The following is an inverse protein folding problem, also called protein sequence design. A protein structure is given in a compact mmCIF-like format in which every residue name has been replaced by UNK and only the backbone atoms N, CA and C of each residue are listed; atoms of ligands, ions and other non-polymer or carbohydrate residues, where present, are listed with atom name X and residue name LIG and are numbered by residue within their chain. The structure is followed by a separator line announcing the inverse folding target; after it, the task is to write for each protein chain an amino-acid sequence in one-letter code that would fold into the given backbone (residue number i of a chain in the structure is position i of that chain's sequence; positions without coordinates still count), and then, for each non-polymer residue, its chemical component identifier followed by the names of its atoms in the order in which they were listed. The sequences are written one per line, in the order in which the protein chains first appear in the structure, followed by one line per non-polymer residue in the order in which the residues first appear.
data_IF_535996940658
#
_entry.id   IF_535996940658
#
_cell.length_a   1.000
_cell.length_b   1.000
_cell.length_c   1.000
_cell.angle_alpha   90.00
_cell.angle_beta   90.00
_cell.angle_gamma   90.00
#
_symmetry.space_group_name_H-M   'P 1'
#
loop_
_entity.id
_entity.type
_entity.pdbx_description
1 polymer ?
#
# COMPACT_ATOMS: atom_id res chain seq x y z
N UNK A 1 11.56 5.03 16.32
CA UNK A 1 10.90 4.84 16.79
C UNK A 1 10.12 5.83 16.87
N UNK A 2 8.70 6.34 16.71
CA UNK A 2 7.96 7.11 16.68
C UNK A 2 8.12 7.99 17.63
N UNK A 3 8.52 9.67 18.15
CA UNK A 3 8.49 10.40 18.73
C UNK A 3 6.84 11.31 18.79
N UNK A 4 6.10 10.35 19.51
CA UNK A 4 4.55 11.09 19.76
C UNK A 4 4.47 12.07 20.06
N UNK A 5 5.61 12.70 21.07
CA UNK A 5 5.23 13.81 21.88
C UNK A 5 5.84 15.58 20.74
N UNK A 6 6.55 15.05 20.01
CA UNK A 6 6.90 16.13 18.81
C UNK A 6 5.82 16.48 18.27
N UNK A 7 5.35 15.14 17.53
CA UNK A 7 4.50 14.81 16.46
C UNK A 7 3.05 15.45 17.13
N UNK A 8 2.49 15.12 18.44
CA UNK A 8 1.30 15.21 18.86
C UNK A 8 0.74 16.59 18.06
N UNK A 9 1.11 17.80 18.40
CA UNK A 9 0.39 19.31 18.13
C UNK A 9 0.18 18.75 16.38
N UNK A 10 0.98 18.64 15.59
CA UNK A 10 0.73 18.72 14.16
C UNK A 10 -0.90 17.45 14.21
N UNK A 11 -0.41 16.09 14.52
CA UNK A 11 -1.62 15.30 14.61
C UNK A 11 -3.35 16.01 15.12
N UNK A 12 -3.10 16.22 16.20
CA UNK A 12 -4.16 17.08 17.07
C UNK A 12 -5.15 18.23 16.04
N UNK A 13 -3.82 19.07 15.64
CA UNK A 13 -4.29 20.01 14.53
C UNK A 13 -4.81 19.24 13.60
N UNK A 14 -4.42 18.61 12.61
CA UNK A 14 -4.68 17.91 11.27
C UNK A 14 -6.30 17.02 11.46
N UNK A 15 -6.26 16.73 12.61
CA UNK A 15 -7.46 15.79 12.51
C UNK A 15 -8.61 17.11 13.08
N UNK A 16 -8.05 18.48 14.05
CA UNK A 16 -9.35 19.28 14.30
C UNK A 16 -9.71 19.85 12.91
N UNK A 17 -8.57 20.02 11.90
CA UNK A 17 -8.55 20.62 10.47
C UNK A 17 -9.61 20.00 9.72
N UNK A 18 -9.20 18.53 9.76
CA UNK A 18 -10.43 17.64 8.66
C UNK A 18 -12.05 17.28 9.61
N UNK A 19 -11.91 17.61 10.70
CA UNK A 19 -13.21 17.50 11.00
C UNK A 19 -13.82 19.18 11.26
N UNK A 20 -13.36 20.03 10.64
CA UNK A 20 -13.80 21.31 10.69
C UNK A 20 -14.16 21.49 8.85
N UNK A 21 -13.18 20.67 7.98
CA UNK A 21 -13.45 20.74 6.51
C UNK A 21 -14.24 19.71 6.41
N UNK A 22 -14.74 18.54 6.88
CA UNK A 22 -15.63 18.21 7.22
C UNK A 22 -17.17 18.86 7.31
N UNK A 23 -17.07 19.36 8.51
CA UNK A 23 -18.07 20.16 8.83
C UNK A 23 -18.72 21.19 7.66
N UNK A 24 -18.13 22.04 7.36
CA UNK A 24 -17.79 22.80 5.53
C UNK A 24 -19.00 22.04 4.33
N UNK A 25 -18.10 21.03 4.45
CA UNK A 25 -18.57 20.29 2.71
C UNK A 25 -19.84 19.57 3.29
N UNK A 26 -20.35 18.92 4.47
CA UNK A 26 -21.95 18.78 5.10
C UNK A 26 -22.84 19.64 4.88
N UNK A 27 -22.65 21.04 5.63
CA UNK A 27 -23.39 22.44 5.35
C UNK A 27 -23.75 22.56 4.24
N UNK A 28 -22.55 22.29 3.31
CA UNK A 28 -23.04 22.85 1.40
C UNK A 28 -23.94 21.68 1.63
N UNK A 29 -23.41 20.56 1.58
CA UNK A 29 -24.54 19.58 0.61
C UNK A 29 -26.17 18.98 1.40
N UNK A 30 -25.88 19.41 2.41
CA UNK A 30 -27.35 18.89 3.01
C UNK A 30 -28.05 20.55 3.29
N UNK A 31 -27.94 21.66 3.29
CA UNK A 31 -28.43 22.65 3.66
C UNK A 31 -28.74 22.86 5.44
N UNK A 32 -28.54 21.86 5.99
CA UNK A 32 -28.35 22.28 7.32
C UNK A 32 -27.12 22.32 8.24
N UNK A 33 -27.03 23.08 9.06
CA UNK A 33 -26.16 22.83 9.87
C UNK A 33 -26.01 21.31 10.87
N UNK A 34 -25.08 21.22 10.28
CA UNK A 34 -25.06 20.09 11.47
C UNK A 34 -23.68 20.76 12.19
N UNK A 35 -24.02 20.82 13.45
CA UNK A 35 -23.22 21.77 14.56
C UNK A 35 -22.48 20.45 15.29
N UNK A 36 -22.92 19.30 15.40
CA UNK A 36 -21.71 18.15 15.74
C UNK A 36 -20.24 18.19 15.45
N UNK A 37 -19.84 17.91 14.13
CA UNK A 37 -18.75 17.81 13.84
C UNK A 37 -17.65 19.20 14.66
N UNK A 38 -18.27 20.05 14.75
CA UNK A 38 -17.87 21.58 15.39
C UNK A 38 -17.34 21.23 16.90
N UNK A 39 -18.72 20.80 17.67
CA UNK A 39 -18.41 20.06 18.88
C UNK A 39 -16.95 19.59 19.08
N UNK A 40 -17.21 18.48 17.93
CA UNK A 40 -16.47 17.16 18.32
C UNK A 40 -14.94 17.98 17.75
N UNK A 41 -14.94 18.71 16.95
CA UNK A 41 -13.35 19.58 16.49
C UNK A 41 -13.05 20.52 18.18
N UNK A 42 -13.85 21.01 18.76
CA UNK A 42 -13.81 22.12 19.43
C UNK A 42 -12.83 21.17 20.90
N UNK A 43 -13.37 20.22 21.16
CA UNK A 43 -13.29 19.00 22.37
C UNK A 43 -12.13 18.74 21.85
N UNK A 44 -11.61 18.15 21.02
CA UNK A 44 -10.54 17.76 20.02
C UNK A 44 -9.15 18.60 20.89
N UNK A 45 -9.69 19.64 20.24
CA UNK A 45 -8.40 20.67 20.47
C UNK A 45 -8.26 21.47 21.66
N UNK A 46 -9.50 21.65 22.43
CA UNK A 46 -9.45 22.00 23.90
C UNK A 46 -8.57 20.61 24.82
N UNK A 47 -9.22 19.70 24.29
CA UNK A 47 -8.33 18.38 25.61
C UNK A 47 -7.48 17.83 24.81
N UNK A 48 -6.95 17.85 23.32
CA UNK A 48 -5.66 17.69 22.98
C UNK A 48 -4.53 18.73 22.68
N UNK A 49 -4.92 19.14 23.17
CA UNK A 49 -3.65 21.19 23.72
C UNK A 49 -3.48 21.28 25.42
N UNK A 50 -4.65 21.19 25.76
CA UNK A 50 -4.77 21.08 27.57
C UNK A 50 -4.29 20.20 28.07
N UNK A 51 -4.47 18.83 27.97
CA UNK A 51 -3.83 18.00 28.40
C UNK A 51 -3.06 16.83 27.58
N UNK A 52 -1.73 16.78 27.88
CA UNK A 52 -0.50 16.75 26.63
C UNK A 52 -0.86 15.13 27.02
N UNK A 53 -1.01 14.10 27.75
CA UNK A 53 -0.77 12.83 28.12
C UNK A 53 -2.27 12.43 27.03
N UNK A 54 -3.63 13.04 26.69
CA UNK A 54 -4.72 12.94 26.00
C UNK A 54 -3.93 13.26 24.71
N UNK A 55 -3.47 14.04 24.46
CA UNK A 55 -3.19 14.27 22.75
C UNK A 55 -2.05 13.00 22.27
N UNK A 56 -1.41 12.65 23.32
CA UNK A 56 -0.43 11.20 23.01
C UNK A 56 -1.36 10.13 22.36
N UNK A 57 -2.05 9.86 23.23
CA UNK A 57 -3.10 8.86 23.22
C UNK A 57 -3.67 9.37 22.12
N UNK A 58 -4.08 9.81 21.72
CA UNK A 58 -5.06 10.05 20.67
C UNK A 58 -4.05 10.22 19.22
N UNK A 59 -3.16 10.58 19.19
CA UNK A 59 -1.80 10.78 18.09
C UNK A 59 -1.51 8.97 18.20
N UNK A 60 -1.04 8.31 18.71
CA UNK A 60 -0.58 7.19 18.85
C UNK A 60 -1.74 5.81 18.36
N UNK A 61 -3.00 5.95 18.87
CA UNK A 61 -4.11 5.59 17.90
C UNK A 61 -4.38 6.00 16.75
N UNK A 62 -4.50 7.15 16.55
CA UNK A 62 -4.32 7.68 14.79
C UNK A 62 -3.08 7.40 13.78
N UNK A 63 -2.15 7.48 14.36
CA UNK A 63 -0.85 6.60 13.58
C UNK A 63 -1.15 5.20 13.52
N UNK A 64 -1.51 4.10 14.64
CA UNK A 64 -2.08 2.64 15.21
C UNK A 64 -2.86 2.40 13.62
N UNK A 65 -3.91 3.27 13.65
CA UNK A 65 -4.97 3.21 12.26
C UNK A 65 -4.54 3.01 10.91
N UNK A 66 -3.52 4.87 10.60
CA UNK A 66 -2.97 5.08 9.14
C UNK A 66 -1.91 4.06 9.05
N UNK A 67 -1.24 3.06 9.89
CA UNK A 67 -0.16 2.06 9.81
C UNK A 67 -1.17 1.10 9.32
N UNK A 68 -2.48 0.62 9.70
CA UNK A 68 -2.95 -0.43 9.79
C UNK A 68 -3.94 -0.60 8.02
N UNK A 69 -4.19 0.74 7.38
CA UNK A 69 -4.75 1.37 6.34
C UNK A 69 -3.68 1.02 5.84
N UNK A 70 -2.49 1.62 5.70
CA UNK A 70 -1.26 1.56 5.21
C UNK A 70 -0.51 0.20 4.54
N UNK A 71 -0.87 -0.82 5.46
CA UNK A 71 -0.61 -2.42 5.30
C UNK A 71 -1.85 -2.70 4.74
N UNK A 72 -3.10 -2.68 4.93
CA UNK A 72 -4.01 -3.29 3.79
C UNK A 72 -3.95 -2.72 2.55
N UNK A 73 -3.72 -0.79 2.18
CA UNK A 73 -3.14 -0.40 0.64
C UNK A 73 -2.35 -0.68 0.14
N UNK A 74 -1.44 -1.23 0.69
CA UNK A 74 -0.21 -2.36 0.02
C UNK A 74 -0.47 -3.61 -0.78
N UNK A 75 -1.43 -4.16 -0.32
CA UNK A 75 -2.13 -5.51 -0.39
C UNK A 75 -3.17 -5.16 -1.95
N UNK A 76 -3.90 -4.21 -1.37
CA UNK A 76 -4.95 -3.67 -2.08
C UNK A 76 -4.03 -3.24 -3.73
N UNK A 77 -3.18 -2.08 -3.42
CA UNK A 77 -2.20 -1.46 -4.66
C UNK A 77 -1.66 -2.67 -5.45
N UNK A 78 -1.19 -3.98 -4.80
CA UNK A 78 -0.54 -4.80 -5.19
C UNK A 78 -1.60 -6.11 -6.38
N UNK A 79 -2.48 -6.14 -6.01
CA UNK A 79 -3.98 -6.83 -6.04
C UNK A 79 -4.47 -6.17 -7.32
N UNK A 80 -4.48 -4.73 -7.36
CA UNK A 80 -4.98 -4.36 -7.93
C UNK A 80 -4.06 -4.13 -9.54
N UNK A 81 -2.75 -3.40 -9.21
CA UNK A 81 -2.19 -3.60 -10.10
C UNK A 81 -1.93 -4.81 -11.35
N UNK A 82 -1.64 -6.14 -10.36
CA UNK A 82 -1.67 -7.31 -10.56
C UNK A 82 -3.23 -7.63 -11.82
N UNK A 83 -4.42 -7.10 -11.23
CA UNK A 83 -5.28 -7.41 -12.32
C UNK A 83 -5.47 -6.39 -13.40
N UNK A 84 -5.38 -5.04 -13.19
CA UNK A 84 -5.42 -4.46 -14.44
C UNK A 84 -4.60 -4.28 -15.21
N UNK A 85 -2.91 -4.37 -14.70
CA UNK A 85 -1.89 -4.39 -15.90
C UNK A 85 -1.73 -5.80 -16.34
N UNK A 86 -1.23 -6.49 -15.19
CA UNK A 86 -0.41 -7.95 -15.19
C UNK A 86 -1.67 -8.87 -16.18
N UNK A 87 -2.66 -9.37 -15.86
CA UNK A 87 -3.75 -10.07 -16.48
C UNK A 87 -4.25 -9.61 -17.55
N UNK A 88 -4.66 -8.09 -17.69
CA UNK A 88 -4.96 -7.94 -19.10
C UNK A 88 -3.96 -7.94 -20.24
N UNK A 89 -2.88 -7.99 -19.75
CA UNK A 89 -1.89 -7.76 -20.40
C UNK A 89 -0.96 -9.20 -20.84
N UNK A 90 -1.27 -10.37 -19.79
CA UNK A 90 -1.63 -11.76 -20.60
C UNK A 90 -2.06 -12.33 -21.47
N UNK A 91 -3.46 -12.00 -20.83
CA UNK A 91 -4.50 -11.73 -22.02
C UNK A 91 -4.44 -11.75 -23.08
N UNK A 92 -3.64 -10.34 -23.18
CA UNK A 92 -3.88 -9.66 -24.41
C UNK A 92 -2.52 -10.92 -25.35
N UNK A 93 -1.49 -10.80 -24.60
CA UNK A 93 -0.48 -11.76 -25.05
C UNK A 93 -0.55 -12.69 -25.14
N UNK A 94 -1.76 -13.92 -24.96
CA UNK A 94 -2.25 -15.01 -25.45
C UNK A 94 -3.13 -14.62 -26.45
N UNK A 95 -4.47 -14.05 -26.55
CA UNK A 95 -5.03 -13.25 -27.87
C UNK A 95 -4.22 -13.12 -29.27
N UNK A 96 -3.12 -12.09 -28.89
CA UNK A 96 -2.34 -11.65 -30.21
C UNK A 96 -1.40 -12.21 -30.40
N UNK A 97 -0.67 -13.28 -29.15
CA UNK A 97 0.35 -13.83 -29.57
C UNK A 97 0.15 -15.51 -29.30
N UNK A 98 -0.80 -15.66 -30.31
CA UNK A 98 -1.01 -17.10 -30.43
C UNK A 98 -0.04 -18.28 -30.62
N UNK A 99 1.25 -17.71 -30.86
CA UNK A 99 2.31 -18.58 -30.81
C UNK A 99 2.93 -18.51 -29.30
N UNK A 100 3.26 -20.21 -29.16
CA UNK A 100 4.00 -20.58 -28.13
C UNK A 100 5.17 -19.74 -27.60
N UNK A 101 5.20 -18.80 -26.81
CA UNK A 101 6.42 -17.57 -26.86
C UNK A 101 7.55 -18.55 -26.28
N UNK A 102 7.77 -19.92 -25.64
CA UNK A 102 8.12 -20.56 -25.40
C UNK A 102 8.61 -21.92 -26.20
N UNK A 103 8.29 -21.45 -27.58
CA UNK A 103 8.80 -22.73 -28.81
C UNK A 103 8.56 -24.00 -28.00
N UNK A 104 8.19 -24.44 -27.16
CA UNK A 104 8.72 -26.09 -26.29
C UNK A 104 7.76 -27.01 -27.14
N UNK A 105 8.49 -27.43 -28.19
CA UNK A 105 8.57 -28.64 -28.62
C UNK A 105 8.33 -29.42 -27.76
N UNK A 106 7.50 -30.04 -27.94
CA UNK A 106 7.30 -31.37 -26.80
C UNK A 106 8.05 -32.19 -26.66
N UNK A 107 8.78 -32.25 -25.70
CA UNK A 107 10.25 -33.32 -26.22
C UNK A 107 9.95 -34.13 -24.43
N UNK A 108 10.05 -35.21 -24.41
CA UNK A 108 9.64 -36.55 -23.24
C UNK A 108 10.77 -36.07 -22.20
N UNK A 109 12.09 -35.16 -22.47
CA UNK A 109 12.74 -34.89 -21.81
C UNK A 109 13.33 -33.34 -22.55
N UNK A 110 13.82 -32.54 -21.12
CA UNK A 110 15.05 -31.13 -21.04
C UNK A 110 16.08 -31.75 -21.20
N UNK A 111 16.35 -32.93 -21.00
CA UNK A 111 18.20 -33.42 -20.50
C UNK A 111 18.81 -33.46 -22.15
N UNK A 112 19.67 -32.84 -21.90
CA UNK A 112 20.68 -32.91 -23.41
C UNK A 112 21.66 -33.51 -23.18
N UNK A 113 21.50 -35.00 -24.13
CA UNK A 113 22.88 -36.06 -23.86
C UNK A 113 23.80 -35.53 -24.43
N UNK A 114 24.87 -35.15 -23.80
CA UNK A 114 26.46 -34.59 -23.64
C UNK A 114 27.10 -36.05 -23.87
N UNK A 115 27.25 -36.63 -25.39
CA UNK A 115 28.39 -37.51 -25.55
C UNK A 115 29.37 -37.19 -26.09
N UNK A 116 30.00 -36.34 -24.84
CA UNK A 116 31.42 -35.60 -25.27
C UNK A 116 31.90 -36.94 -24.43
N UNK A 117 33.52 -37.19 -24.77
CA UNK A 117 34.48 -38.05 -24.00
C UNK A 117 35.58 -36.89 -23.28
N UNK A 118 35.38 -37.00 -22.01
CA UNK A 118 35.81 -36.05 -21.21
C UNK A 118 37.42 -35.66 -21.71
N UNK A 119 38.16 -35.46 -22.36
CA UNK A 119 39.00 -34.86 -22.66
C UNK A 119 40.38 -34.21 -21.31
N UNK A 120 41.17 -34.64 -21.69
CA UNK A 120 41.98 -33.75 -20.38
C UNK A 120 42.19 -32.01 -20.20
N UNK A 121 41.79 -31.36 -21.77
CA UNK A 121 41.68 -29.87 -21.74
C UNK A 121 40.40 -29.38 -21.02
N UNK A 122 39.21 -31.08 -21.08
CA UNK A 122 38.07 -30.05 -20.24
C UNK A 122 38.36 -29.95 -18.86
N UNK A 123 39.30 -30.59 -18.47
CA UNK A 123 40.01 -30.98 -16.68
C UNK A 123 40.73 -28.96 -16.46
N UNK A 124 41.29 -28.85 -17.40
CA UNK A 124 41.79 -27.29 -17.04
C UNK A 124 41.09 -26.23 -17.26
N UNK A 125 39.77 -26.47 -17.36
CA UNK A 125 39.08 -25.65 -17.04
C UNK A 125 37.78 -25.81 -17.02
N UNK A 126 37.52 -26.44 -15.45
CA UNK A 126 36.01 -26.91 -15.51
C UNK A 126 34.82 -26.12 -15.33
N UNK A 127 34.93 -24.69 -15.65
CA UNK A 127 33.82 -23.74 -15.48
C UNK A 127 33.26 -23.23 -16.98
#
# INVERSE_FOLDING_TARGET
MYNYEDKRIESVITIAIAFSVLFAVLSWKWSALVFWPLIISGIILSFGLGLPKVGIIITKAWFKMAQLIGWFSSKIILTLLYCLVIVPYGLFAKFFFSKDILNKKYKESFFIDRNKKMTSEDLENPW
#
